data_IF_247497013531
#
_entry.id   IF_247497013531
#
_cell.length_a   1.000
_cell.length_b   1.000
_cell.length_c   1.000
_cell.angle_alpha   90.00
_cell.angle_beta   90.00
_cell.angle_gamma   90.00
#
_symmetry.space_group_name_H-M   'P 1'
#
loop_
_entity.id
_entity.type
_entity.pdbx_description
1 polymer ?
#
# COMPACT_ATOMS: atom_id res chain seq x y z
N UNK A 1 9.24 23.37 -1.29
CA UNK A 1 10.25 22.14 -0.25
C UNK A 1 11.43 21.78 -0.89
N UNK A 2 12.88 21.88 -0.50
CA UNK A 2 13.96 22.26 -1.83
C UNK A 2 14.81 21.02 -1.42
N UNK A 3 14.52 20.24 0.24
CA UNK A 3 15.74 19.55 0.23
C UNK A 3 15.68 17.86 -0.54
N UNK A 4 15.82 16.66 -0.56
CA UNK A 4 16.33 15.41 -1.00
C UNK A 4 14.87 14.57 0.17
N UNK A 5 13.96 14.26 -0.60
CA UNK A 5 12.60 13.47 -0.27
C UNK A 5 13.11 11.94 0.03
N UNK A 6 14.00 11.32 -0.79
CA UNK A 6 14.42 9.94 -0.59
C UNK A 6 14.32 9.40 0.51
N UNK A 7 13.70 8.00 0.29
CA UNK A 7 13.55 7.22 1.41
C UNK A 7 13.97 5.97 0.79
N UNK A 8 15.10 5.02 1.63
CA UNK A 8 15.73 3.97 1.44
C UNK A 8 14.58 2.85 2.43
N UNK A 9 14.34 1.92 1.42
CA UNK A 9 13.44 0.59 1.95
C UNK A 9 14.36 -0.32 1.81
N UNK A 10 14.36 -1.15 2.91
CA UNK A 10 15.53 -2.47 2.83
C UNK A 10 14.50 -3.40 3.47
N UNK A 11 14.64 -4.87 2.61
CA UNK A 11 14.16 -6.38 3.26
C UNK A 11 14.95 -6.43 3.26
N UNK A 12 14.94 -7.78 4.20
CA UNK A 12 15.54 -8.99 4.77
C UNK A 12 14.81 -9.99 5.00
N UNK A 13 14.87 -10.99 4.00
CA UNK A 13 13.71 -11.68 3.42
C UNK A 13 13.92 -13.59 3.19
N UNK A 14 13.43 -14.78 3.51
CA UNK A 14 13.71 -15.70 3.00
C UNK A 14 12.75 -16.64 2.40
N UNK A 15 11.22 -16.12 2.94
CA UNK A 15 10.06 -16.52 1.98
C UNK A 15 9.11 -15.44 0.78
N UNK A 16 9.96 -14.34 1.08
CA UNK A 16 9.32 -13.28 0.13
C UNK A 16 8.63 -12.09 1.09
N UNK A 17 8.00 -12.69 2.33
CA UNK A 17 6.75 -12.18 3.22
C UNK A 17 7.50 -10.28 3.26
N UNK A 18 8.80 -10.15 3.77
CA UNK A 18 9.36 -8.95 4.10
C UNK A 18 9.46 -7.86 2.87
N UNK A 19 9.82 -8.59 1.71
CA UNK A 19 10.06 -8.19 0.55
C UNK A 19 8.72 -7.38 0.06
N UNK A 20 7.60 -8.25 0.28
CA UNK A 20 6.56 -7.78 -0.15
C UNK A 20 5.60 -6.36 0.69
N UNK A 21 6.14 -6.59 2.19
CA UNK A 21 5.96 -5.20 2.69
C UNK A 21 6.55 -4.04 2.04
N UNK A 22 7.97 -4.21 2.03
CA UNK A 22 9.27 -3.70 1.70
C UNK A 22 8.46 -2.87 0.20
N UNK A 23 8.14 -3.68 -0.50
CA UNK A 23 7.17 -3.60 -1.92
C UNK A 23 6.05 -2.28 -1.98
N UNK A 24 5.11 -2.76 -0.82
CA UNK A 24 4.05 -2.05 -0.44
C UNK A 24 4.42 -1.31 0.10
N UNK A 25 5.34 -0.65 1.07
CA UNK A 25 6.01 0.81 1.76
C UNK A 25 6.41 1.64 -0.02
N UNK A 26 7.68 0.88 -0.40
CA UNK A 26 7.87 1.63 -1.57
C UNK A 26 6.31 2.32 -2.41
N UNK A 27 5.90 1.68 -3.30
CA UNK A 27 4.25 2.02 -3.71
C UNK A 27 3.42 2.70 -2.93
N UNK A 28 3.49 3.10 -1.84
CA UNK A 28 2.93 4.19 -0.46
C UNK A 28 3.33 5.30 -0.73
N UNK A 29 4.73 5.56 -0.54
CA UNK A 29 5.52 6.12 -0.19
C UNK A 29 5.28 7.98 -0.94
N UNK A 30 5.33 7.77 -2.14
CA UNK A 30 4.91 9.46 -2.74
C UNK A 30 3.67 9.88 -2.47
N UNK A 31 2.85 8.87 -1.93
CA UNK A 31 1.46 9.91 -1.02
C UNK A 31 2.07 10.51 -0.17
N UNK A 32 2.68 10.12 0.82
CA UNK A 32 3.43 10.93 2.02
C UNK A 32 4.61 11.84 1.65
N UNK A 33 4.83 12.11 -0.02
CA UNK A 33 5.60 13.27 -0.93
C UNK A 33 7.32 12.58 -0.28
N UNK A 34 7.23 11.15 -0.53
CA UNK A 34 9.00 10.85 -0.15
C UNK A 34 8.55 9.79 -1.79
N UNK A 35 10.71 10.09 -1.54
CA UNK A 35 10.76 9.30 -2.87
C UNK A 35 11.37 7.86 -2.59
N UNK A 36 10.53 7.01 -2.76
CA UNK A 36 11.54 5.54 -2.15
C UNK A 36 12.33 4.69 -3.14
N UNK A 37 13.13 4.40 -2.47
CA UNK A 37 14.08 3.04 -3.64
C UNK A 37 14.10 1.58 -2.54
N UNK A 38 13.60 0.93 -3.18
CA UNK A 38 13.62 -0.43 -2.44
C UNK A 38 14.57 -1.41 -3.00
N UNK A 39 15.03 -1.56 -2.07
CA UNK A 39 16.37 -3.05 -2.21
C UNK A 39 16.39 -4.13 -0.97
N UNK A 40 17.10 -5.30 -1.79
CA UNK A 40 17.63 -6.41 -0.97
C UNK A 40 18.42 -5.78 0.32
N UNK A 41 18.55 -6.27 1.36
CA UNK A 41 20.02 -6.05 2.61
C UNK A 41 21.31 -6.07 2.00
N UNK A 42 21.61 -7.28 0.46
CA UNK A 42 22.66 -7.83 0.32
C UNK A 42 22.80 -6.36 -0.78
N UNK A 43 22.18 -5.67 -1.40
CA UNK A 43 22.19 -4.47 -2.65
C UNK A 43 22.59 -3.68 -1.86
N UNK A 44 23.24 -3.30 -0.97
CA UNK A 44 24.07 -1.84 -0.10
C UNK A 44 24.86 -2.33 0.94
N UNK A 45 25.53 -1.41 1.05
CA UNK A 45 26.77 -1.36 2.54
C UNK A 45 26.03 -0.63 3.52
N UNK A 46 26.50 -0.64 4.98
CA UNK A 46 26.53 0.46 6.16
C UNK A 46 26.76 1.43 5.21
N UNK A 47 27.56 1.86 4.77
CA UNK A 47 28.24 3.22 4.40
C UNK A 47 26.83 3.97 3.63
N UNK A 48 26.29 3.07 2.96
CA UNK A 48 25.06 3.19 2.38
C UNK A 48 23.92 3.94 3.04
N UNK A 49 23.86 3.55 4.08
CA UNK A 49 22.80 3.30 5.25
C UNK A 49 23.01 4.55 5.90
N UNK A 50 24.40 5.40 6.20
CA UNK A 50 24.90 6.20 6.99
C UNK A 50 24.50 7.30 6.20
N UNK A 51 24.39 7.04 4.79
CA UNK A 51 24.39 8.28 3.84
C UNK A 51 23.29 8.94 3.78
N UNK A 52 22.01 8.32 4.15
CA UNK A 52 20.44 8.12 3.98
C UNK A 52 20.23 9.04 5.16
N UNK A 53 19.44 9.44 5.18
CA UNK A 53 18.04 10.77 6.06
C UNK A 53 16.58 9.90 6.58
N UNK A 54 16.91 9.16 5.48
CA UNK A 54 15.30 7.76 6.06
C UNK A 54 15.57 6.94 5.47
N UNK A 55 14.80 5.66 6.76
CA UNK A 55 15.23 3.96 6.29
C UNK A 55 14.29 3.91 6.77
N UNK A 56 13.57 2.79 6.27
CA UNK A 56 12.55 1.95 6.83
C UNK A 56 13.03 0.17 6.13
N UNK A 57 13.31 -0.46 7.54
CA UNK A 57 13.75 -1.75 7.09
C UNK A 57 12.41 -2.68 7.57
N UNK A 58 12.02 -3.72 6.55
CA UNK A 58 11.47 -4.95 6.68
C UNK A 58 12.18 -6.05 6.81
N UNK A 59 12.28 -7.07 7.88
CA UNK A 59 12.54 -8.13 8.19
C UNK A 59 12.33 -9.27 8.73
N UNK A 60 12.49 -10.31 8.05
CA UNK A 60 11.93 -11.46 9.00
C UNK A 60 13.32 -12.35 9.83
N UNK A 61 12.64 -12.91 10.39
CA UNK A 61 14.15 -13.82 11.73
C UNK A 61 14.01 -15.22 10.73
N UNK A 62 14.70 -16.29 10.72
CA UNK A 62 15.29 -17.43 9.98
C UNK A 62 16.10 -18.17 11.59
N UNK A 63 15.28 -19.33 10.88
CA UNK A 63 16.17 -20.17 11.94
C UNK A 63 15.88 -20.42 13.57
N UNK A 64 17.50 -20.58 14.09
CA UNK A 64 17.49 -20.35 15.62
C UNK A 64 17.56 -18.70 15.79
N UNK A 65 16.58 -17.72 15.22
CA UNK A 65 17.13 -16.38 15.49
C UNK A 65 17.80 -15.82 14.21
N UNK A 66 18.02 -16.38 13.60
CA UNK A 66 19.22 -15.35 12.84
C UNK A 66 19.09 -14.27 11.57
N UNK A 67 19.74 -14.27 11.16
CA UNK A 67 19.40 -13.17 10.07
C UNK A 67 18.93 -13.75 8.77
N UNK A 68 17.96 -13.62 7.74
CA UNK A 68 17.77 -14.10 6.67
C UNK A 68 19.47 -13.67 5.68
N UNK A 69 19.42 -15.05 4.50
CA UNK A 69 20.20 -15.27 3.99
C UNK A 69 20.90 -14.06 3.40
N UNK A 70 19.53 -13.10 2.69
CA UNK A 70 19.91 -11.63 1.84
C UNK A 70 20.71 -10.44 2.77
N UNK A 71 20.38 -10.89 4.21
CA UNK A 71 20.57 -9.46 5.26
C UNK A 71 22.52 -10.19 6.09
N UNK A 72 22.71 -11.46 6.11
CA UNK A 72 23.74 -11.85 6.74
C UNK A 72 24.80 -11.33 6.67
N UNK A 73 25.12 -10.75 5.51
CA UNK A 73 26.78 -10.17 5.06
C UNK A 73 26.03 -8.49 5.65
N UNK A 74 25.31 -7.87 5.24
CA UNK A 74 25.25 -6.72 5.86
C UNK A 74 25.08 -6.24 7.33
N UNK A 75 24.78 -7.30 8.03
CA UNK A 75 24.56 -7.76 9.33
C UNK A 75 26.05 -7.45 9.94
N UNK A 76 26.86 -8.59 9.67
CA UNK A 76 28.22 -8.89 9.87
C UNK A 76 28.65 -7.59 9.61
N UNK A 77 28.87 -7.03 8.47
CA UNK A 77 29.40 -5.57 8.30
C UNK A 77 28.62 -4.41 9.20
N UNK A 78 27.87 -4.48 9.37
CA UNK A 78 27.16 -3.49 10.61
C UNK A 78 27.75 -3.66 11.68
N UNK A 79 28.41 -5.10 12.35
CA UNK A 79 28.83 -5.40 13.69
C UNK A 79 30.47 -5.09 13.69
N UNK A 80 31.35 -4.80 12.37
CA UNK A 80 32.50 -4.27 12.56
C UNK A 80 32.88 -3.15 13.46
N UNK A 81 34.01 -3.02 14.00
CA UNK A 81 34.88 -2.25 14.61
C UNK A 81 35.04 -0.90 14.17
N UNK A 82 34.75 -0.93 12.67
CA UNK A 82 34.90 0.31 11.60
C UNK A 82 33.64 1.05 11.55
N UNK A 83 32.00 0.46 11.38
CA UNK A 83 31.46 0.42 11.12
C UNK A 83 30.66 2.17 11.99
N UNK A 84 30.56 3.18 10.22
CA UNK A 84 29.94 4.36 10.92
C UNK A 84 28.41 4.37 11.75
N UNK A 85 28.29 6.01 12.17
CA UNK A 85 27.94 6.39 12.91
C UNK A 85 26.35 6.85 12.05
N UNK A 86 25.36 6.49 12.49
CA UNK A 86 23.70 6.45 11.65
C UNK A 86 23.51 7.80 12.10
N UNK A 87 24.30 8.49 12.71
CA UNK A 87 23.83 10.27 13.02
C UNK A 87 23.04 10.73 12.53
N UNK A 88 21.54 11.50 12.22
CA UNK A 88 21.18 11.87 11.47
C UNK A 88 20.05 11.20 10.40
N UNK A 89 20.41 9.88 10.50
CA UNK A 89 19.47 8.95 10.44
C UNK A 89 18.08 8.38 10.80
N UNK A 90 16.88 8.96 10.03
CA UNK A 90 15.60 8.39 11.25
C UNK A 90 15.34 7.19 10.06
N UNK A 91 14.48 6.16 11.42
CA UNK A 91 14.46 5.03 10.91
C UNK A 91 13.36 4.33 11.46
N UNK A 92 13.00 3.56 11.18
CA UNK A 92 12.15 2.45 11.80
C UNK A 92 12.54 1.40 11.63
N UNK A 93 11.82 0.05 12.26
CA UNK A 93 11.96 -1.35 11.60
C UNK A 93 10.52 -2.19 12.09
N UNK A 94 10.18 -3.03 11.21
CA UNK A 94 9.11 -4.21 11.25
C UNK A 94 9.92 -5.38 10.90
N UNK A 95 9.31 -6.17 11.81
CA UNK A 95 10.05 -7.62 12.17
C UNK A 95 8.92 -8.49 11.95
N UNK A 96 9.30 -9.47 10.70
CA UNK A 96 8.33 -10.58 10.92
C UNK A 96 8.97 -11.85 11.82
N UNK A 97 8.19 -12.71 12.46
CA UNK A 97 8.66 -13.83 12.97
C UNK A 97 7.23 -14.77 13.36
N UNK A 98 7.46 -15.71 14.01
CA UNK A 98 6.49 -16.57 14.42
C UNK A 98 6.81 -17.24 15.62
N UNK A 99 5.64 -16.28 16.72
CA UNK A 99 5.61 -16.72 18.23
C UNK A 99 6.15 -18.09 19.10
N UNK A 100 6.15 -19.49 18.05
CA UNK A 100 6.22 -20.67 18.37
C UNK A 100 7.67 -20.72 18.24
N UNK A 101 8.67 -19.67 17.56
CA UNK A 101 9.80 -20.18 18.34
C UNK A 101 10.80 -19.06 19.33
N UNK A 102 11.50 -19.77 19.87
CA UNK A 102 11.64 -18.80 21.17
C UNK A 102 12.52 -17.36 20.40
N UNK A 103 13.48 -17.44 19.59
CA UNK A 103 14.02 -15.97 18.77
C UNK A 103 12.74 -15.30 18.04
N UNK A 104 11.51 -15.22 18.57
CA UNK A 104 10.45 -14.34 17.70
C UNK A 104 11.34 -12.89 17.55
N UNK A 105 11.06 -12.49 16.19
CA UNK A 105 11.46 -11.70 15.47
C UNK A 105 13.01 -10.89 16.05
N UNK A 106 13.71 -11.74 16.33
CA UNK A 106 15.00 -11.53 16.84
C UNK A 106 15.88 -10.18 15.67
N UNK A 107 15.89 -11.06 14.46
CA UNK A 107 17.05 -10.41 13.46
C UNK A 107 16.29 -8.73 13.48
N UNK A 108 14.89 -8.81 13.51
CA UNK A 108 14.40 -7.41 13.05
C UNK A 108 14.66 -6.33 14.66
N UNK A 109 14.73 -6.70 15.52
CA UNK A 109 15.23 -6.39 17.12
C UNK A 109 16.33 -5.89 17.09
N UNK A 110 17.61 -7.14 16.33
CA UNK A 110 18.94 -6.57 16.21
C UNK A 110 19.18 -5.10 15.02
N UNK A 111 18.34 -5.26 14.45
CA UNK A 111 18.51 -3.95 13.28
C UNK A 111 17.69 -2.47 14.08
N UNK A 112 16.73 -2.87 14.78
CA UNK A 112 15.79 -1.40 14.86
C UNK A 112 17.54 -1.30 16.42
N UNK A 113 18.03 -2.03 17.48
CA UNK A 113 18.50 -2.06 18.11
C UNK A 113 19.91 -1.29 17.47
N UNK A 114 20.66 -1.97 17.04
CA UNK A 114 21.69 -1.50 16.37
C UNK A 114 21.82 -0.16 16.15
N UNK A 115 20.52 0.49 14.92
CA UNK A 115 20.89 1.24 14.45
C UNK A 115 20.47 2.43 15.53
N UNK A 116 19.41 2.76 16.79
CA UNK A 116 19.57 3.38 17.60
C UNK A 116 21.04 3.24 18.42
N UNK A 117 22.06 2.36 18.44
CA UNK A 117 23.37 2.84 18.78
C UNK A 117 24.51 2.81 18.27
N UNK A 118 23.65 3.32 16.90
CA UNK A 118 24.92 4.01 16.34
C UNK A 118 24.48 5.26 16.08
N UNK A 119 23.18 6.01 16.97
CA UNK A 119 22.64 7.30 16.58
C UNK A 119 21.65 7.78 15.76
N UNK A 120 21.06 6.60 15.01
CA UNK A 120 20.19 7.18 14.37
C UNK A 120 18.99 7.32 15.12
N UNK A 121 18.12 7.86 15.05
CA UNK A 121 16.62 8.35 15.57
C UNK A 121 15.28 7.34 15.39
N UNK A 122 15.13 6.84 15.86
CA UNK A 122 13.65 5.88 15.56
C UNK A 122 12.36 6.76 15.77
N UNK A 123 12.20 6.66 14.51
CA UNK A 123 10.79 8.26 14.63
C UNK A 123 9.52 7.56 14.93
N UNK A 124 9.07 6.19 14.87
CA UNK A 124 8.49 5.34 15.16
C UNK A 124 8.92 4.16 15.66
N UNK A 125 8.20 3.51 16.67
CA UNK A 125 8.40 2.24 17.33
C UNK A 125 8.76 1.12 16.00
N UNK A 126 9.45 -0.19 16.47
CA UNK A 126 9.58 -1.40 16.04
C UNK A 126 8.15 -1.66 16.29
N UNK A 127 7.63 -2.52 15.02
CA UNK A 127 6.48 -3.47 15.24
C UNK A 127 6.94 -4.81 15.47
N UNK A 128 6.60 -5.94 16.46
CA UNK A 128 6.92 -7.41 16.29
C UNK A 128 6.09 -8.14 15.96
N UNK A 129 5.57 -8.79 14.37
CA UNK A 129 4.80 -9.19 14.11
C UNK A 129 4.59 -10.84 13.99
N UNK A 130 3.85 -11.72 14.72
CA UNK A 130 3.32 -13.06 14.55
C UNK A 130 3.00 -13.37 12.65
N UNK A 131 2.59 -14.60 12.40
CA UNK A 131 2.31 -15.19 11.05
C UNK A 131 1.24 -14.75 10.61
N UNK A 132 -0.03 -13.98 11.52
CA UNK A 132 -0.91 -13.04 10.90
C UNK A 132 -0.59 -11.59 10.84
N UNK A 133 0.40 -11.46 9.70
CA UNK A 133 0.86 -9.64 10.39
C UNK A 133 0.44 -8.65 9.31
N UNK A 134 -0.44 -9.29 8.57
CA UNK A 134 -0.22 -8.14 7.31
C UNK A 134 -1.92 -6.41 7.68
N UNK A 135 -2.19 -6.70 8.85
CA UNK A 135 -3.23 -5.25 9.87
C UNK A 135 -2.08 -4.97 9.66
N UNK A 136 -0.96 -5.74 11.28
CA UNK A 136 -0.40 -4.91 12.40
C UNK A 136 1.11 -4.45 11.07
N UNK A 137 1.26 -4.91 9.94
CA UNK A 137 2.20 -4.27 8.82
C UNK A 137 1.49 -2.92 8.31
N UNK A 138 0.27 -3.18 7.93
CA UNK A 138 -0.40 -2.23 6.88
C UNK A 138 -0.39 -0.77 8.05
N UNK A 139 -0.78 -0.73 9.68
CA UNK A 139 -0.95 0.34 10.44
C UNK A 139 0.72 0.65 10.46
N UNK A 140 1.92 0.37 10.77
CA UNK A 140 2.95 0.81 10.83
C UNK A 140 3.32 1.21 9.53
N UNK A 141 3.11 0.66 8.49
CA UNK A 141 3.39 1.22 6.89
C UNK A 141 2.79 2.96 7.24
N UNK A 142 1.55 2.70 7.44
CA UNK A 142 0.81 4.33 7.34
C UNK A 142 1.23 5.34 8.19
N UNK A 143 1.34 4.74 9.38
CA UNK A 143 1.95 5.84 10.63
C UNK A 143 3.50 6.16 10.48
N UNK A 144 4.40 5.24 10.29
CA UNK A 144 5.52 5.34 9.35
C UNK A 144 6.25 6.16 8.51
N UNK A 145 5.22 6.04 7.19
CA UNK A 145 5.52 6.66 5.85
C UNK A 145 4.75 8.19 6.40
N UNK A 146 4.21 8.54 7.36
CA UNK A 146 3.87 9.85 7.38
C UNK A 146 4.65 10.49 8.40
N UNK A 147 5.36 9.83 9.55
CA UNK A 147 6.56 9.79 10.22
C UNK A 147 7.84 10.62 9.36
N UNK A 148 8.16 9.40 8.62
CA UNK A 148 9.31 9.87 7.86
C UNK A 148 9.16 11.08 6.68
N UNK A 149 7.89 11.53 6.00
CA UNK A 149 7.00 12.62 5.61
C UNK A 149 7.21 13.94 6.28
N UNK A 150 7.58 13.83 7.98
CA UNK A 150 6.87 14.97 8.41
C UNK A 150 9.29 14.99 9.10
N UNK A 151 10.13 14.43 8.61
CA UNK A 151 11.58 14.37 8.54
C UNK A 151 11.53 15.60 7.85
N UNK A 152 12.18 16.74 8.03
CA UNK A 152 12.72 18.24 7.53
C UNK A 152 13.67 17.93 6.47
N UNK A 153 13.94 19.44 5.21
CA UNK A 153 15.29 18.91 4.50
C UNK A 153 16.38 18.81 5.56
N UNK A 154 16.53 19.40 6.79
CA UNK A 154 17.44 19.31 7.48
C UNK A 154 18.10 17.87 7.91
N UNK A 155 16.60 16.80 7.74
CA UNK A 155 16.65 15.81 8.70
C UNK A 155 16.70 15.22 9.95
N UNK A 156 15.87 16.80 10.44
CA UNK A 156 15.18 16.69 11.80
C UNK A 156 13.44 16.04 11.49
N UNK A 157 13.49 15.50 12.62
CA UNK A 157 11.84 15.04 12.93
C UNK A 157 11.13 15.84 13.19
N UNK A 158 10.02 16.23 12.58
CA UNK A 158 9.21 17.34 13.28
C UNK A 158 7.50 16.41 13.49
N UNK A 159 7.35 16.23 15.39
CA UNK A 159 6.11 15.56 15.50
C UNK A 159 4.62 16.33 15.09
N UNK A 160 4.97 17.57 15.27
CA UNK A 160 3.84 18.02 15.14
C UNK A 160 3.70 18.42 13.51
N UNK A 161 4.32 18.01 12.98
CA UNK A 161 4.00 17.99 11.43
C UNK A 161 3.54 16.68 10.93
N UNK A 162 3.63 15.40 11.75
CA UNK A 162 2.97 13.44 11.68
C UNK A 162 1.49 13.98 11.09
N UNK A 163 0.68 14.79 11.63
CA UNK A 163 -0.80 14.51 11.42
C UNK A 163 -1.16 15.50 10.38
N UNK A 164 -0.23 16.68 9.99
CA UNK A 164 -0.28 17.49 8.25
C UNK A 164 0.19 16.24 7.59
N UNK A 165 0.71 15.75 7.30
CA UNK A 165 1.12 14.80 6.65
C UNK A 165 0.04 13.65 6.55
N UNK A 166 -0.71 13.16 7.31
CA UNK A 166 -1.60 12.08 7.26
C UNK A 166 -2.51 12.44 6.05
N UNK A 167 -2.90 14.09 6.57
CA UNK A 167 -4.06 14.31 6.54
C UNK A 167 -3.82 14.70 4.61
N UNK A 168 -2.63 15.23 4.32
CA UNK A 168 -2.05 15.49 2.97
C UNK A 168 -2.10 13.76 2.17
N UNK A 169 -1.88 13.13 2.82
CA UNK A 169 -1.06 11.09 2.09
C UNK A 169 -2.31 11.30 1.86
N UNK A 170 -3.78 11.44 2.69
CA UNK A 170 -5.14 10.77 2.69
C UNK A 170 -6.21 11.56 1.87
N UNK A 171 -5.73 12.84 1.35
CA UNK A 171 -6.16 13.39 0.15
C UNK A 171 -7.10 14.49 0.92
N UNK A 172 -7.40 14.48 2.46
CA UNK A 172 -7.69 15.58 2.94
C UNK A 172 -7.19 16.91 3.08
N UNK A 173 -8.18 18.13 2.17
CA UNK A 173 -7.84 19.12 2.23
C UNK A 173 -7.86 20.10 3.89
N UNK A 174 -6.79 20.27 4.48
CA UNK A 174 -6.73 21.13 5.68
C UNK A 174 -6.02 22.86 4.90
N UNK A 175 -7.50 23.48 4.90
CA UNK A 175 -7.24 24.71 4.82
C UNK A 175 -7.43 25.59 6.03
N UNK A 176 -6.56 25.57 6.79
CA UNK A 176 -6.36 26.92 7.26
C UNK A 176 -5.08 27.92 8.20
N UNK A 177 -5.05 28.49 7.18
CA UNK A 177 -3.52 29.66 7.85
C UNK A 177 -2.74 29.46 7.67
N UNK A 178 -2.00 30.19 6.83
CA UNK A 178 -1.26 31.33 6.30
C UNK A 178 -0.54 31.76 5.18
N UNK A 179 -0.81 32.81 4.48
CA UNK A 179 -0.30 33.32 3.20
C UNK A 179 1.47 33.11 2.98
N UNK A 180 1.55 32.76 1.70
CA UNK A 180 1.70 33.50 0.33
C UNK A 180 2.00 32.65 -1.03
N UNK A 181 1.19 32.94 -1.42
CA UNK A 181 1.81 33.55 -3.56
C UNK A 181 2.42 32.56 -4.08
N UNK A 182 1.16 31.53 -5.24
CA UNK A 182 1.61 31.27 -6.93
C UNK A 182 2.25 29.81 -7.19
N UNK A 183 1.46 29.27 -6.95
CA UNK A 183 0.78 28.49 -7.87
C UNK A 183 -0.32 28.26 -8.21
N UNK A 184 -1.25 28.20 -9.53
CA UNK A 184 -1.98 27.29 -9.89
C UNK A 184 -2.06 26.27 -10.58
N UNK A 185 -2.59 25.34 -10.11
CA UNK A 185 -2.49 23.63 -10.33
C UNK A 185 -4.12 23.94 -10.66
N UNK A 186 -5.20 24.16 -11.85
CA UNK A 186 -6.60 23.79 -12.17
C UNK A 186 -6.98 22.93 -11.29
N UNK A 187 -7.79 22.91 -10.06
CA UNK A 187 -8.51 22.19 -9.81
C UNK A 187 -9.45 22.42 -10.37
N UNK A 188 -10.03 21.54 -10.93
CA UNK A 188 -11.08 20.67 -11.32
C UNK A 188 -12.41 21.08 -10.69
N UNK A 189 -13.49 22.28 -10.11
CA UNK A 189 -14.11 22.00 -9.02
C UNK A 189 -15.11 20.87 -9.32
N UNK A 190 -14.69 19.71 -8.73
CA UNK A 190 -16.29 18.66 -9.07
C UNK A 190 -17.63 18.96 -8.52
N UNK A 191 -18.22 19.37 -9.11
CA UNK A 191 -19.55 19.88 -8.45
C UNK A 191 -20.23 18.62 -8.36
N UNK A 192 -20.28 18.42 -7.20
CA UNK A 192 -21.27 17.47 -6.34
C UNK A 192 -22.24 17.73 -6.27
N UNK A 193 -23.29 18.57 -7.44
CA UNK A 193 -24.30 18.53 -7.14
C UNK A 193 -24.71 17.82 -8.12
N UNK A 194 -26.58 16.92 -8.22
CA UNK A 194 -26.81 16.23 -8.44
C UNK A 194 -27.31 14.21 -8.33
N UNK A 195 -26.89 13.58 -9.02
CA UNK A 195 -27.21 11.94 -8.40
C UNK A 195 -25.67 11.26 -8.53
N UNK A 196 -25.51 11.41 -6.97
CA UNK A 196 -23.79 11.09 -7.01
C UNK A 196 -23.90 9.31 -6.66
N UNK A 197 -24.68 8.64 -6.92
CA UNK A 197 -24.66 7.32 -6.67
C UNK A 197 -23.80 6.40 -7.67
N UNK A 198 -23.12 5.62 -6.47
CA UNK A 198 -21.93 4.48 -7.59
C UNK A 198 -22.12 3.39 -6.73
N UNK A 199 -22.71 2.19 -8.11
CA UNK A 199 -22.92 1.04 -7.52
C UNK A 199 -21.55 0.25 -7.91
N UNK A 200 -20.93 -0.75 -7.12
CA UNK A 200 -19.68 -1.13 -7.22
C UNK A 200 -20.30 -2.61 -7.40
N UNK A 201 -20.32 -3.58 -8.45
CA UNK A 201 -20.40 -4.77 -8.24
C UNK A 201 -19.33 -5.54 -8.36
N UNK A 202 -19.12 -6.49 -7.57
CA UNK A 202 -17.89 -7.79 -7.27
C UNK A 202 -18.12 -9.19 -7.99
N UNK A 203 -17.26 -9.53 -8.79
CA UNK A 203 -16.49 -10.84 -8.90
C UNK A 203 -15.60 -11.62 -8.65
N UNK A 204 -15.86 -12.87 -7.69
CA UNK A 204 -14.35 -12.93 -6.54
C UNK A 204 -14.45 -14.27 -6.34
N UNK A 205 -13.33 -14.82 -6.93
CA UNK A 205 -13.03 -16.21 -6.20
C UNK A 205 -12.88 -16.26 -4.88
N UNK A 206 -11.53 -15.58 -4.51
CA UNK A 206 -10.50 -15.59 -3.61
C UNK A 206 -11.05 -14.55 -2.68
N UNK A 207 -11.97 -13.33 -3.02
CA UNK A 207 -11.65 -12.38 -1.98
C UNK A 207 -11.11 -11.14 -2.46
N UNK A 208 -10.37 -11.66 -3.81
CA UNK A 208 -9.36 -9.88 -3.80
C UNK A 208 -10.20 -8.91 -4.44
N UNK A 209 -11.25 -9.08 -5.71
CA UNK A 209 -12.17 -8.56 -6.30
C UNK A 209 -13.25 -7.77 -5.21
N UNK A 210 -13.27 -8.63 -4.23
CA UNK A 210 -14.36 -7.93 -3.10
C UNK A 210 -13.78 -6.84 -2.67
N UNK A 211 -12.50 -7.01 -1.60
CA UNK A 211 -11.53 -6.36 -1.16
C UNK A 211 -11.01 -5.18 -1.82
N UNK A 212 -10.87 -4.73 -3.16
CA UNK A 212 -10.80 -3.95 -4.59
C UNK A 212 -12.47 -3.03 -4.25
N UNK A 213 -13.01 -3.24 -4.35
CA UNK A 213 -14.99 -3.22 -4.45
C UNK A 213 -15.37 -1.85 -3.05
N UNK A 214 -14.75 -2.57 -2.15
CA UNK A 214 -14.68 -2.48 -0.63
C UNK A 214 -13.77 -1.12 -0.91
N UNK A 215 -12.51 -0.88 -1.17
CA UNK A 215 -11.73 0.02 -1.30
C UNK A 215 -12.16 1.04 -1.90
N UNK A 216 -12.42 0.93 -3.08
CA UNK A 216 -12.97 1.75 -4.42
C UNK A 216 -14.02 2.21 -3.34
N UNK A 217 -15.13 2.02 -2.68
CA UNK A 217 -15.95 2.38 -2.16
C UNK A 217 -15.84 3.41 -0.54
N UNK A 218 -15.04 2.86 0.07
CA UNK A 218 -14.44 3.93 0.62
C UNK A 218 -13.96 5.04 0.59
N UNK A 219 -12.99 4.98 -1.10
CA UNK A 219 -12.25 6.66 -1.59
C UNK A 219 -13.36 7.18 -2.37
N UNK A 220 -14.32 6.69 -3.17
CA UNK A 220 -15.32 7.08 -3.54
C UNK A 220 -15.76 8.18 -2.87
N UNK A 221 -16.51 8.56 -1.43
CA UNK A 221 -16.55 9.85 -0.74
C UNK A 221 -15.70 10.84 -1.13
N UNK A 222 -14.41 10.84 -1.19
CA UNK A 222 -13.54 11.99 -1.56
C UNK A 222 -13.47 12.64 -2.65
N UNK A 223 -13.96 11.70 -3.47
CA UNK A 223 -14.46 12.81 -5.04
C UNK A 223 -16.15 12.91 -5.27
N UNK A 224 -17.06 13.23 -4.09
CA UNK A 224 -18.18 13.32 -3.59
C UNK A 224 -18.91 12.08 -4.18
N UNK A 225 -18.91 10.96 -4.23
CA UNK A 225 -19.56 10.06 -4.54
C UNK A 225 -20.25 9.48 -3.87
N UNK A 226 -21.29 8.38 -3.63
CA UNK A 226 -22.07 7.81 -2.82
C UNK A 226 -22.05 6.23 -3.26
N UNK A 227 -21.59 5.59 -2.71
CA UNK A 227 -21.00 4.30 -3.58
C UNK A 227 -21.43 3.42 -2.15
N UNK A 228 -22.40 2.21 -2.79
CA UNK A 228 -22.96 0.74 -2.44
C UNK A 228 -22.28 -0.23 -3.27
N UNK A 229 -21.43 -1.36 -2.06
CA UNK A 229 -21.05 -2.45 -2.86
C UNK A 229 -21.95 -3.54 -2.81
N UNK A 230 -22.14 -4.35 -3.77
CA UNK A 230 -22.44 -5.44 -3.89
C UNK A 230 -22.20 -6.99 -5.02
N UNK A 231 -22.30 -8.06 -4.22
CA UNK A 231 -21.89 -9.04 -4.93
C UNK A 231 -22.71 -9.16 -5.94
N UNK A 232 -22.11 -10.19 -7.13
CA UNK A 232 -22.90 -10.02 -8.22
C UNK A 232 -23.87 -11.56 -7.95
N UNK A 233 -23.22 -12.49 -6.98
CA UNK A 233 -24.53 -13.56 -6.85
C UNK A 233 -26.12 -12.97 -6.48
N UNK A 234 -26.89 -13.78 -7.35
CA UNK A 234 -28.11 -13.19 -7.08
C UNK A 234 -28.92 -11.48 -7.35
N UNK A 235 -27.39 -11.08 -7.95
CA UNK A 235 -28.08 -9.50 -8.66
C UNK A 235 -28.94 -9.78 -9.05
N UNK A 236 -29.79 -8.83 -9.41
CA UNK A 236 -30.66 -8.26 -10.37
C UNK A 236 -30.63 -7.45 -10.83
N UNK A 237 -29.74 -7.91 -12.78
CA UNK A 237 -29.55 -7.14 -13.55
C UNK A 237 -30.69 -5.94 -14.12
N UNK A 238 -31.96 -6.12 -14.23
CA UNK A 238 -32.44 -5.06 -14.43
C UNK A 238 -32.85 -4.06 -13.48
N UNK A 239 -32.30 -3.99 -12.68
CA UNK A 239 -32.03 -2.99 -11.18
C UNK A 239 -30.68 -1.93 -11.77
N UNK A 240 -30.04 -2.30 -12.79
CA UNK A 240 -28.88 -1.61 -13.16
C UNK A 240 -29.66 -0.53 -14.48
N UNK A 241 -30.57 -0.27 -14.75
CA UNK A 241 -31.34 0.29 -15.81
C UNK A 241 -31.38 1.77 -15.26
N UNK A 242 -31.79 1.65 -13.93
CA UNK A 242 -32.09 2.92 -12.85
C UNK A 242 -31.11 3.73 -12.45
N UNK A 243 -29.59 3.08 -12.05
CA UNK A 243 -28.41 3.74 -11.66
C UNK A 243 -28.01 4.47 -12.92
N UNK A 244 -26.80 5.24 -12.31
CA UNK A 244 -26.32 6.22 -13.06
C UNK A 244 -24.87 5.92 -13.27
N UNK A 245 -24.25 5.34 -12.29
CA UNK A 245 -22.85 4.61 -12.24
C UNK A 245 -22.81 3.64 -11.85
N UNK A 246 -22.09 2.42 -12.81
CA UNK A 246 -22.10 1.08 -12.68
C UNK A 246 -20.31 1.08 -12.35
N UNK A 247 -19.48 0.40 -11.29
CA UNK A 247 -18.42 -0.26 -11.39
C UNK A 247 -18.21 -1.75 -11.41
N UNK A 248 -17.58 -2.41 -12.17
CA UNK A 248 -17.13 -4.04 -12.31
C UNK A 248 -15.93 -4.01 -11.88
N UNK A 249 -15.98 -4.45 -10.85
CA UNK A 249 -14.60 -5.29 -10.67
C UNK A 249 -14.21 -6.90 -10.68
N UNK A 250 -14.17 -7.56 -11.39
CA UNK A 250 -13.97 -8.81 -11.85
C UNK A 250 -13.13 -9.54 -11.92
N UNK A 251 -12.79 -10.58 -11.35
CA UNK A 251 -11.28 -11.33 -11.25
C UNK A 251 -11.42 -12.13 -12.58
N UNK A 252 -10.61 -12.74 -12.79
CA UNK A 252 -10.90 -13.81 -14.04
C UNK A 252 -10.31 -15.49 -13.20
N UNK A 253 -11.09 -16.44 -13.70
CA UNK A 253 -10.76 -17.72 -12.52
C UNK A 253 -10.52 -18.62 -13.51
N UNK A 254 -9.76 -19.19 -13.57
CA UNK A 254 -9.67 -21.09 -13.94
C UNK A 254 -8.90 -20.41 -15.46
N UNK A 255 -9.13 -20.64 -16.84
CA UNK A 255 -8.63 -20.52 -18.19
C UNK A 255 -9.39 -19.43 -18.81
N UNK A 256 -10.41 -18.59 -18.02
CA UNK A 256 -10.30 -17.44 -18.27
C UNK A 256 -11.78 -17.03 -17.94
N UNK A 257 -12.66 -17.97 -17.06
CA UNK A 257 -14.26 -17.84 -16.93
C UNK A 257 -14.40 -16.91 -16.02
N UNK A 258 -15.68 -16.15 -15.90
CA UNK A 258 -16.12 -16.03 -14.81
C UNK A 258 -15.71 -16.47 -13.78
N UNK A 259 -16.01 -16.02 -12.39
CA UNK A 259 -16.53 -16.43 -10.75
C UNK A 259 -17.21 -17.19 -10.70
N UNK A 260 -17.78 -17.27 -10.04
CA UNK A 260 -18.87 -18.76 -9.95
C UNK A 260 -19.61 -17.59 -9.16
N UNK A 261 -19.57 -16.34 -8.65
CA UNK A 261 -20.70 -15.46 -7.95
C UNK A 261 -20.79 -14.80 -9.04
N UNK A 262 -20.17 -14.53 -10.10
CA UNK A 262 -20.51 -13.48 -10.92
C UNK A 262 -21.11 -14.02 -12.45
N UNK A 263 -20.76 -15.82 -12.52
CA UNK A 263 -21.35 -16.24 -13.88
C UNK A 263 -22.48 -16.50 -14.08
N UNK A 264 -23.83 -16.50 -13.21
CA UNK A 264 -25.00 -16.30 -13.63
C UNK A 264 -25.58 -15.03 -14.22
N UNK A 265 -24.94 -13.74 -13.24
CA UNK A 265 -25.27 -12.79 -13.73
C UNK A 265 -24.68 -12.01 -15.00
N UNK A 266 -23.38 -12.74 -15.49
CA UNK A 266 -23.10 -12.19 -16.78
C UNK A 266 -23.70 -13.06 -17.62
N UNK A 267 -24.20 -14.65 -17.71
CA UNK A 267 -25.01 -14.58 -18.21
C UNK A 267 -26.20 -14.37 -19.02
N UNK A 268 -27.08 -13.47 -17.78
CA UNK A 268 -28.27 -12.35 -18.32
C UNK A 268 -27.67 -11.24 -18.69
N UNK A 269 -26.82 -11.12 -18.61
CA UNK A 269 -25.94 -9.86 -19.28
C UNK A 269 -26.01 -9.92 -20.74
N UNK A 270 -25.34 -10.98 -20.63
CA UNK A 270 -24.48 -11.54 -22.70
C UNK A 270 -25.87 -11.41 -23.37
N UNK A 271 -27.04 -11.76 -22.14
CA UNK A 271 -28.21 -12.28 -23.30
C UNK A 271 -29.08 -11.29 -23.31
N UNK A 272 -29.04 -10.03 -22.79
CA UNK A 272 -29.89 -9.09 -22.28
C UNK A 272 -30.38 -8.04 -24.06
N UNK A 273 -31.42 -7.50 -23.89
CA UNK A 273 -31.87 -6.60 -25.08
C UNK A 273 -31.02 -5.90 -24.89
N UNK A 274 -30.24 -5.04 -26.24
CA UNK A 274 -29.75 -3.72 -26.62
C UNK A 274 -30.58 -2.93 -26.02
N UNK A 275 -29.48 -2.01 -25.43
CA UNK A 275 -30.12 -0.30 -24.89
C UNK A 275 -30.71 -0.77 -23.13
N UNK A 276 -30.51 -2.52 -22.61
CA UNK A 276 -30.99 -2.05 -20.96
C UNK A 276 -30.23 -1.41 -20.44
N UNK A 277 -29.13 -1.01 -21.07
CA UNK A 277 -28.03 0.14 -19.90
C UNK A 277 -27.92 1.64 -20.35
N UNK A 278 -28.91 1.69 -21.27
CA UNK A 278 -28.93 3.08 -21.79
C UNK A 278 -29.18 4.12 -20.65
N UNK A 279 -27.71 5.15 -20.92
CA UNK A 279 -28.17 6.24 -19.94
C UNK A 279 -27.20 5.77 -18.68
N UNK A 280 -26.56 5.04 -18.48
CA UNK A 280 -25.69 4.07 -17.13
C UNK A 280 -24.37 4.48 -17.96
N UNK A 281 -23.51 5.30 -16.87
CA UNK A 281 -22.14 5.39 -17.03
C UNK A 281 -21.65 3.97 -16.35
N UNK A 282 -20.55 3.25 -17.33
CA UNK A 282 -20.16 2.28 -16.72
C UNK A 282 -18.74 2.59 -16.63
N UNK A 283 -18.05 1.45 -16.07
CA UNK A 283 -16.40 1.08 -15.79
C UNK A 283 -16.30 -0.31 -15.43
N UNK A 284 -14.97 -0.79 -15.78
CA UNK A 284 -14.48 -2.44 -15.47
C UNK A 284 -13.13 -2.56 -14.92
N UNK A 285 -13.05 -2.70 -14.22
CA UNK A 285 -11.83 -3.13 -13.47
C UNK A 285 -11.13 -4.99 -13.93
N UNK A 286 -10.61 -5.40 -14.28
CA UNK A 286 -10.43 -6.72 -14.71
C UNK A 286 -9.00 -7.14 -13.85
N UNK A 287 -9.52 -7.84 -13.05
CA UNK A 287 -7.80 -8.18 -11.98
C UNK A 287 -7.94 -9.86 -12.98
N UNK A 288 -6.49 -10.17 -13.73
CA UNK A 288 -5.98 -11.31 -14.06
C UNK A 288 -4.61 -11.22 -13.69
N UNK A 289 -3.87 -12.63 -13.95
CA UNK A 289 -2.32 -12.67 -13.87
C UNK A 289 -2.25 -12.88 -15.68
N UNK A 290 -0.79 -12.31 -15.33
CA UNK A 290 -0.12 -12.12 -16.90
C UNK A 290 0.37 -13.99 -17.18
N UNK A 291 0.70 -14.56 -16.24
CA UNK A 291 1.15 -15.73 -16.24
C UNK A 291 0.37 -16.52 -17.29
N UNK A 292 -1.03 -15.87 -17.41
CA UNK A 292 -2.62 -17.03 -17.99
C UNK A 292 -2.74 -16.34 -19.53
N UNK A 293 -2.96 -17.17 -20.21
CA UNK A 293 -3.07 -16.70 -21.62
C UNK A 293 -4.60 -16.10 -21.89
N UNK A 294 -5.44 -16.49 -20.87
CA UNK A 294 -6.12 -15.19 -20.87
C UNK A 294 -6.75 -14.60 -19.60
N UNK A 295 -5.27 -14.03 -19.39
CA UNK A 295 -5.79 -12.82 -18.23
C UNK A 295 -6.45 -11.78 -18.34
N UNK A 296 -6.89 -11.32 -17.46
CA UNK A 296 -8.22 -10.30 -17.13
C UNK A 296 -9.36 -10.98 -18.13
N UNK A 297 -9.28 -11.78 -18.91
CA UNK A 297 -10.32 -12.37 -19.87
C UNK A 297 -12.23 -11.66 -19.29
N UNK A 298 -12.61 -12.11 -18.25
CA UNK A 298 -13.79 -12.04 -18.17
C UNK A 298 -14.22 -10.87 -17.48
N UNK A 299 -13.31 -10.00 -17.11
CA UNK A 299 -12.95 -8.15 -17.38
C UNK A 299 -13.33 -7.79 -18.92
N UNK A 300 -12.68 -8.73 -19.28
CA UNK A 300 -12.66 -7.72 -20.81
C UNK A 300 -13.86 -8.42 -21.65
N UNK A 301 -15.10 -9.36 -20.97
CA UNK A 301 -16.40 -9.86 -21.34
C UNK A 301 -16.92 -8.62 -20.51
N UNK A 302 -17.09 -8.17 -19.75
CA UNK A 302 -17.75 -7.56 -19.16
C UNK A 302 -17.50 -5.90 -19.74
N UNK A 303 -16.63 -5.49 -20.33
CA UNK A 303 -16.40 -4.28 -21.15
C UNK A 303 -16.99 -4.24 -22.92
#
# INVERSE_FOLDING_TARGET
MSGSRSLLVLFGSQSGNAEDVASKVGKAASKYGLEATVKGMDEVTVSDLASQKRIMICCSTWGEGEQPDNAEDLWISANAEDSPLMSGVNFSVLALGDTSYELFCESGKEWDSWLEAKGGFRVNNRVDCDVDYEDLAQAWMDETLARMGAVDDSGTFQEDQVEQVKLNASGADINQSKNSSDAESSSVEISTDGDRSLLILFGSQSGNAEALAAKFAKQSSGYGLEAEVADMDGFDLSSLSGRKRVLIVCSTWGEGEQPDNAEELWIKASSASEGLLAGVNFSVLALGDTSYELFCESGKEWD
#
